data_IF_746844734077
#
_entry.id   IF_746844734077
#
_cell.length_a   1.000
_cell.length_b   1.000
_cell.length_c   1.000
_cell.angle_alpha   90.00
_cell.angle_beta   90.00
_cell.angle_gamma   90.00
#
_symmetry.space_group_name_H-M   'P 1'
#
loop_
_entity.id
_entity.type
_entity.pdbx_description
1 polymer ?
#
# COMPACT_ATOMS: atom_id res chain seq x y z
N UNK A 1 -29.06 5.60 -26.14
CA UNK A 1 -29.27 5.38 -24.46
C UNK A 1 -28.00 5.76 -23.65
N UNK A 2 -27.94 6.32 -22.45
CA UNK A 2 -26.75 6.64 -21.87
C UNK A 2 -26.10 5.84 -21.05
N UNK A 3 -24.84 6.42 -21.69
CA UNK A 3 -23.37 5.33 -20.33
C UNK A 3 -23.26 6.32 -19.06
N UNK A 4 -24.41 5.90 -18.40
CA UNK A 4 -24.26 6.31 -17.06
C UNK A 4 -24.78 5.95 -15.99
N UNK A 5 -24.59 4.81 -15.46
CA UNK A 5 -24.23 4.31 -14.28
C UNK A 5 -23.35 3.10 -13.45
N UNK A 6 -22.05 3.24 -14.16
CA UNK A 6 -21.24 1.99 -13.74
C UNK A 6 -19.98 3.13 -12.68
N UNK A 7 -19.91 4.44 -12.29
CA UNK A 7 -19.09 4.83 -11.32
C UNK A 7 -19.88 5.26 -10.09
N UNK A 8 -21.12 4.89 -9.73
CA UNK A 8 -21.59 5.24 -7.93
C UNK A 8 -21.51 3.95 -7.62
N UNK A 9 -21.29 3.19 -7.85
CA UNK A 9 -21.08 1.78 -7.04
C UNK A 9 -19.91 1.91 -6.71
N UNK A 10 -18.78 2.21 -7.34
CA UNK A 10 -17.20 1.66 -7.29
C UNK A 10 -17.21 2.98 -5.59
N UNK A 11 -17.84 3.61 -5.41
CA UNK A 11 -17.48 4.89 -4.16
C UNK A 11 -18.21 4.36 -2.96
N UNK A 12 -19.02 3.48 -2.77
CA UNK A 12 -19.86 2.65 -1.04
C UNK A 12 -19.31 1.51 -1.20
N UNK A 13 -18.42 1.15 -1.88
CA UNK A 13 -17.48 0.05 -1.15
C UNK A 13 -16.31 0.49 -0.71
N UNK A 14 -15.59 1.80 -0.76
CA UNK A 14 -14.13 2.28 -0.76
C UNK A 14 -14.16 2.68 1.39
N UNK A 15 -15.32 3.05 1.94
CA UNK A 15 -15.44 3.08 3.23
C UNK A 15 -14.96 2.18 4.19
N UNK A 16 -14.64 0.31 4.13
CA UNK A 16 -13.78 -0.35 5.03
C UNK A 16 -13.18 -1.46 4.21
N UNK A 17 -12.72 -1.32 3.04
CA UNK A 17 -12.44 -2.82 2.35
C UNK A 17 -10.96 -3.05 2.42
N UNK A 18 -9.91 -1.95 2.24
CA UNK A 18 -8.44 -2.27 1.78
C UNK A 18 -7.64 -2.27 3.03
N UNK A 19 -7.15 -3.21 3.74
CA UNK A 19 -6.92 -3.00 4.70
C UNK A 19 -5.03 -3.79 4.27
N UNK A 20 -5.61 -3.98 3.26
CA UNK A 20 -4.19 -4.17 1.94
C UNK A 20 -3.88 -3.05 1.23
N UNK A 21 -2.30 -3.32 1.24
CA UNK A 21 -1.79 -2.36 -0.42
C UNK A 21 -2.13 -2.83 -1.73
N UNK A 22 -2.48 -2.76 -2.48
CA UNK A 22 -1.93 -2.98 -3.81
C UNK A 22 -0.25 -3.01 -4.03
N UNK A 23 0.48 -3.64 -4.90
CA UNK A 23 2.19 -3.31 -4.83
C UNK A 23 2.38 -2.22 -5.43
N UNK A 24 1.55 -1.54 -6.35
CA UNK A 24 1.56 -0.60 -7.03
C UNK A 24 1.44 0.72 -5.68
N UNK A 25 0.36 0.79 -5.07
CA UNK A 25 -0.42 1.66 -4.23
C UNK A 25 0.87 1.41 -2.91
N UNK A 26 1.46 0.93 -2.99
CA UNK A 26 2.47 1.23 -1.99
C UNK A 26 3.50 1.54 -1.76
N UNK A 27 4.20 1.44 -3.54
CA UNK A 27 5.90 1.56 -4.17
C UNK A 27 5.35 3.11 -4.24
N UNK A 28 4.09 3.41 -4.66
CA UNK A 28 3.48 4.88 -4.52
C UNK A 28 3.55 5.83 -3.57
N UNK A 29 2.85 5.12 -1.88
CA UNK A 29 2.93 5.61 -1.22
C UNK A 29 4.32 6.01 -0.46
N UNK A 30 5.15 5.05 -0.58
CA UNK A 30 5.88 4.99 -0.15
C UNK A 30 7.40 5.14 -0.23
N UNK A 31 7.65 5.74 -1.68
CA UNK A 31 8.54 6.21 -2.37
C UNK A 31 9.62 4.45 -2.84
N UNK A 32 9.15 3.41 -2.94
CA UNK A 32 10.06 2.43 -2.67
C UNK A 32 10.47 1.88 -4.16
N UNK A 33 11.82 1.63 -4.26
CA UNK A 33 11.95 0.90 -5.37
C UNK A 33 11.25 -0.70 -5.60
N UNK A 34 10.89 -0.75 -6.91
CA UNK A 34 10.05 -1.81 -7.04
C UNK A 34 10.44 -3.01 -6.52
N UNK A 35 12.37 -3.69 -6.27
CA UNK A 35 12.76 -4.56 -5.83
C UNK A 35 12.29 -4.78 -4.36
N UNK A 36 12.31 -3.60 -4.22
CA UNK A 36 12.28 -3.79 -2.18
C UNK A 36 11.02 -4.10 -2.01
N UNK A 37 9.88 -3.09 -2.65
CA UNK A 37 8.60 -3.19 -1.93
C UNK A 37 8.09 -4.56 -2.59
N UNK A 38 8.46 -5.34 -3.29
CA UNK A 38 8.09 -6.55 -3.95
C UNK A 38 8.73 -7.55 -2.52
N UNK A 39 10.00 -7.40 -2.03
CA UNK A 39 10.15 -8.08 -0.92
C UNK A 39 9.72 -7.74 0.39
N UNK A 40 9.34 -6.66 0.24
CA UNK A 40 8.43 -6.88 1.52
C UNK A 40 6.95 -7.38 1.26
N UNK A 41 6.44 -7.24 -0.18
CA UNK A 41 4.82 -7.86 -0.15
C UNK A 41 5.49 -9.31 0.17
N UNK A 42 6.29 -9.94 -0.61
CA UNK A 42 6.56 -11.35 -0.49
C UNK A 42 7.25 -11.85 0.80
N UNK A 43 7.61 -10.94 1.88
CA UNK A 43 8.01 -11.37 3.39
C UNK A 43 6.21 -11.16 4.49
N UNK A 44 5.90 -9.99 3.87
CA UNK A 44 5.46 -9.63 4.60
C UNK A 44 3.90 -9.86 4.55
N UNK A 45 3.77 -9.77 3.42
CA UNK A 45 2.35 -9.91 2.88
C UNK A 45 1.56 -8.38 2.37
N UNK A 46 0.44 -8.38 1.62
CA UNK A 46 -0.30 -7.06 1.48
C UNK A 46 -0.72 -6.36 2.29
N UNK A 47 -0.93 -6.49 4.18
CA UNK A 47 -1.59 -6.13 4.23
C UNK A 47 -1.39 -4.41 5.02
N UNK A 48 -1.93 -3.17 5.09
CA UNK A 48 -1.48 -2.15 5.40
C UNK A 48 -0.63 -2.10 6.70
N UNK A 49 -0.94 -2.31 7.76
CA UNK A 49 -0.77 -2.28 9.15
C UNK A 49 0.72 -2.68 8.82
N UNK A 50 0.98 -3.86 8.66
CA UNK A 50 2.65 -4.48 8.91
C UNK A 50 2.90 -3.81 7.74
N UNK A 51 2.90 -3.66 6.84
CA UNK A 51 3.87 -2.75 5.64
C UNK A 51 4.33 -1.52 6.25
N UNK A 52 3.48 -0.35 6.35
CA UNK A 52 3.06 0.81 7.11
C UNK A 52 4.61 0.52 8.17
N UNK A 53 4.07 -0.56 9.54
CA UNK A 53 5.35 -0.47 10.52
C UNK A 53 6.38 -0.75 10.27
N UNK A 54 6.88 -1.60 8.96
CA UNK A 54 7.97 -2.35 8.65
C UNK A 54 8.63 -0.82 7.61
N UNK A 55 8.09 -0.41 6.91
CA UNK A 55 8.72 1.00 6.49
C UNK A 55 9.22 2.03 7.73
N UNK A 56 8.29 2.22 8.82
CA UNK A 56 8.70 3.06 9.43
C UNK A 56 10.14 1.89 10.42
N UNK A 57 9.67 1.45 10.61
CA UNK A 57 10.81 0.43 11.26
C UNK A 57 12.39 0.70 10.52
N UNK A 58 12.08 0.18 9.05
CA UNK A 58 13.17 0.59 7.89
C UNK A 58 13.63 2.22 8.11
N UNK A 59 13.09 3.16 8.05
CA UNK A 59 13.59 4.19 8.26
C UNK A 59 13.80 5.06 9.39
N UNK A 60 13.63 4.42 10.62
CA UNK A 60 14.40 4.35 11.60
C UNK A 60 15.46 3.90 11.91
N UNK A 61 15.95 2.47 11.57
CA UNK A 61 17.18 2.18 11.95
C UNK A 61 17.64 2.84 10.43
N UNK A 62 18.05 2.93 9.49
CA UNK A 62 18.36 3.71 8.69
C UNK A 62 18.90 5.51 9.20
N UNK A 63 18.01 6.41 10.47
CA UNK A 63 18.36 7.07 10.61
C UNK A 63 19.32 6.58 12.10
N UNK A 64 19.41 5.77 12.41
CA UNK A 64 20.05 5.64 14.03
C UNK A 64 21.54 5.80 13.85
N UNK A 65 21.68 5.65 12.22
CA UNK A 65 23.50 5.03 12.03
C UNK A 65 24.45 6.64 11.87
N UNK A 66 23.99 7.63 12.55
CA UNK A 66 24.39 9.02 12.68
C UNK A 66 24.91 9.52 14.15
#
# INVERSE_FOLDING_TARGET
MRYEDTKEQYSKVVRGWNARYDLNEFIAQHGLKTLAARELFAKFGPYKVDLDRKVAELRKAGHQNR
#
